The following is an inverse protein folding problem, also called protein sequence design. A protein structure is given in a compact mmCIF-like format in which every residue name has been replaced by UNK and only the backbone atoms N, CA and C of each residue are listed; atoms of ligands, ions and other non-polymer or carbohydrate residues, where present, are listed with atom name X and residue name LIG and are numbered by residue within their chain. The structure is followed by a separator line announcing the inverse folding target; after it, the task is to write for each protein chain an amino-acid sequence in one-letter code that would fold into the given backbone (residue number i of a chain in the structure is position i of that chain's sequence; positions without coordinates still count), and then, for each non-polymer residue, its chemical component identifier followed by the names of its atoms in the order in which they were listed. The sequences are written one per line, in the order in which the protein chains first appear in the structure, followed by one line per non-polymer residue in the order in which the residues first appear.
data_IF_125922667563
#
_entry.id   IF_125922667563
#
_cell.length_a   1.000
_cell.length_b   1.000
_cell.length_c   1.000
_cell.angle_alpha   90.00
_cell.angle_beta   90.00
_cell.angle_gamma   90.00
#
_symmetry.space_group_name_H-M   'P 1'
#
loop_
_entity.id
_entity.type
_entity.pdbx_description
1 polymer ?
#
# COMPACT_ATOMS: atom_id res chain seq x y z
N UNK A 1 45.55 -2.53 -28.39
CA UNK A 1 44.41 -1.51 -27.78
C UNK A 1 42.75 -2.84 -27.51
N UNK A 2 43.27 -2.92 -26.09
CA UNK A 2 41.89 -3.60 -25.68
C UNK A 2 40.86 -3.05 -25.68
N UNK A 3 39.72 -3.06 -25.40
CA UNK A 3 38.71 -3.02 -25.27
C UNK A 3 37.92 -3.49 -24.10
N UNK A 4 37.79 -2.38 -23.66
CA UNK A 4 37.26 -2.23 -21.96
C UNK A 4 35.61 -2.66 -22.17
N UNK A 5 35.25 -3.60 -22.22
CA UNK A 5 33.87 -3.92 -22.40
C UNK A 5 33.19 -3.48 -20.88
N UNK A 6 32.66 -2.13 -20.66
CA UNK A 6 31.68 -1.58 -19.59
C UNK A 6 30.61 -2.74 -19.41
N UNK A 7 30.56 -3.30 -18.88
CA UNK A 7 28.95 -3.92 -18.45
C UNK A 7 28.01 -2.98 -17.74
N UNK A 8 27.77 -2.73 -18.68
CA UNK A 8 26.30 -1.50 -18.17
C UNK A 8 25.38 -2.49 -17.37
N UNK A 9 25.67 -2.15 -15.89
CA UNK A 9 24.14 -2.69 -14.88
C UNK A 9 23.34 -1.93 -15.37
N UNK A 10 22.07 -2.98 -15.82
CA UNK A 10 20.48 -2.47 -15.96
C UNK A 10 20.40 -0.99 -15.04
N UNK A 11 19.56 0.21 -15.26
CA UNK A 11 19.00 1.08 -14.42
C UNK A 11 18.64 0.66 -13.80
N UNK A 12 18.26 0.99 -12.31
CA UNK A 12 17.18 0.60 -11.28
C UNK A 12 15.78 0.64 -12.24
N UNK A 13 15.62 1.22 -12.72
CA UNK A 13 14.10 1.29 -13.36
C UNK A 13 13.86 -0.36 -14.64
N UNK A 14 14.60 -0.79 -15.56
CA UNK A 14 14.78 -2.02 -16.36
C UNK A 14 14.79 -3.13 -15.15
N UNK A 15 15.36 -3.21 -14.05
CA UNK A 15 15.47 -4.56 -12.96
C UNK A 15 14.31 -4.39 -12.70
N UNK A 16 13.31 -5.83 -12.90
CA UNK A 16 11.90 -6.49 -12.45
C UNK A 16 12.38 -6.79 -11.06
N UNK A 17 13.54 -6.75 -10.35
CA UNK A 17 13.26 -7.09 -8.55
C UNK A 17 13.77 -5.89 -7.98
N UNK A 18 13.53 -4.50 -9.00
CA UNK A 18 14.15 -3.32 -8.27
C UNK A 18 12.21 -2.78 -7.51
N UNK A 19 12.44 -2.38 -6.24
CA UNK A 19 10.92 -1.69 -5.92
C UNK A 19 10.52 -0.51 -6.65
N UNK A 20 11.37 0.27 -7.26
CA UNK A 20 10.94 1.28 -8.46
C UNK A 20 10.49 1.33 -9.85
N UNK A 21 10.67 -0.47 -10.05
CA UNK A 21 10.31 -0.94 -11.41
C UNK A 21 8.48 -1.23 -11.44
N UNK A 22 8.31 -0.60 -12.41
CA UNK A 22 6.41 -0.44 -13.14
C UNK A 22 6.75 -1.07 -14.11
N UNK A 23 5.92 -2.84 -14.09
CA UNK A 23 5.17 -3.27 -15.25
C UNK A 23 4.52 -2.60 -16.28
N UNK A 24 4.78 -2.65 -17.83
CA UNK A 24 3.96 -1.70 -18.45
C UNK A 24 2.38 -2.47 -18.04
N UNK A 25 2.07 -3.40 -17.62
CA UNK A 25 0.48 -3.66 -17.22
C UNK A 25 0.22 -2.85 -15.80
N UNK A 26 1.31 -2.60 -15.13
CA UNK A 26 0.46 -1.90 -14.20
C UNK A 26 -0.29 -0.56 -14.14
N UNK A 27 -1.09 -0.55 -13.90
CA UNK A 27 -2.45 0.50 -14.18
C UNK A 27 -3.45 0.36 -12.65
N UNK A 28 -4.73 1.55 -12.67
CA UNK A 28 -5.18 1.32 -11.05
C UNK A 28 -5.74 0.17 -10.98
N UNK A 29 -6.36 -0.72 -11.69
CA UNK A 29 -6.91 -2.10 -11.28
C UNK A 29 -6.12 -3.14 -11.51
N UNK A 30 -4.78 -3.07 -11.72
CA UNK A 30 -3.80 -4.65 -11.20
C UNK A 30 -4.15 -5.22 -10.44
N UNK A 31 -4.28 -4.54 -9.08
CA UNK A 31 -4.64 -5.07 -7.92
C UNK A 31 -6.13 -5.44 -7.92
N UNK A 32 -6.57 -6.59 -7.36
CA UNK A 32 -7.99 -6.47 -7.18
C UNK A 32 -7.80 -7.00 -5.84
N UNK A 33 -8.54 -6.04 -4.56
CA UNK A 33 -8.86 -6.55 -3.08
C UNK A 33 -10.76 -6.33 -3.16
N UNK A 34 -11.10 -7.15 -2.61
CA UNK A 34 -12.38 -7.22 -2.31
C UNK A 34 -12.44 -8.33 -1.20
N UNK A 35 -13.52 -7.36 -0.39
CA UNK A 35 -14.46 -6.39 -0.50
C UNK A 35 -13.79 -4.79 0.04
N UNK A 36 -14.26 -3.46 -1.15
CA UNK A 36 -13.44 -2.29 -0.69
C UNK A 36 -13.81 -2.14 1.08
N UNK A 37 -12.54 -1.14 1.46
CA UNK A 37 -12.63 -0.77 3.20
C UNK A 37 -14.33 -0.51 3.49
N UNK A 38 -14.93 -0.49 3.90
CA UNK A 38 -16.12 0.37 4.96
C UNK A 38 -16.08 0.67 6.05
N UNK A 39 -14.93 0.21 6.96
CA UNK A 39 -13.82 0.63 8.36
C UNK A 39 -14.15 -0.87 9.43
N UNK A 40 -15.41 -1.69 9.28
CA UNK A 40 -15.27 -2.40 9.91
C UNK A 40 -15.06 -3.86 9.36
N UNK A 41 -14.48 -3.65 8.13
CA UNK A 41 -13.61 -4.63 7.54
C UNK A 41 -11.92 -4.71 7.32
N UNK A 42 -11.51 -3.62 8.45
CA UNK A 42 -10.29 -3.25 8.54
C UNK A 42 -8.88 -4.14 8.10
N UNK A 43 -8.95 -5.23 8.68
CA UNK A 43 -8.12 -5.97 9.39
C UNK A 43 -8.18 -7.10 8.36
N UNK A 44 -9.49 -7.67 7.54
CA UNK A 44 -9.48 -8.50 6.44
C UNK A 44 -9.18 -7.99 4.89
N UNK A 45 -9.24 -6.38 4.88
CA UNK A 45 -8.87 -5.50 4.20
C UNK A 45 -7.51 -5.51 3.71
N UNK A 46 -7.26 -5.07 4.98
CA UNK A 46 -5.44 -4.62 4.84
C UNK A 46 -4.57 -5.77 4.89
N UNK A 47 -4.68 -6.80 5.04
CA UNK A 47 -3.90 -8.09 5.06
C UNK A 47 -4.69 -8.80 3.31
N UNK A 48 -5.75 -8.50 3.01
CA UNK A 48 -5.93 -8.71 1.46
C UNK A 48 -5.02 -7.47 0.66
N UNK A 49 -5.00 -6.42 0.86
CA UNK A 49 -4.25 -5.14 0.33
C UNK A 49 -2.80 -5.19 0.66
N UNK A 50 -2.18 -5.99 1.28
CA UNK A 50 -0.92 -5.92 1.80
C UNK A 50 -0.38 -7.45 0.53
N UNK A 51 -1.45 -8.37 0.82
CA UNK A 51 -0.52 -9.58 0.07
C UNK A 51 -0.34 -9.04 -1.25
N UNK A 52 -1.08 -8.16 -2.07
CA UNK A 52 -1.41 -7.66 -3.42
C UNK A 52 -0.19 -6.95 -4.13
N UNK A 53 0.28 -5.95 -2.69
CA UNK A 53 1.18 -5.65 -2.69
C UNK A 53 2.36 -5.70 -2.71
N UNK A 54 2.83 -6.66 -1.67
CA UNK A 54 3.56 -7.60 -2.23
C UNK A 54 4.32 -8.28 -3.14
N UNK A 55 3.36 -8.85 -3.83
CA UNK A 55 3.59 -9.56 -5.11
C UNK A 55 4.07 -8.92 -6.37
N UNK A 56 3.61 -7.21 -6.22
CA UNK A 56 3.75 -6.11 -6.88
C UNK A 56 5.31 -5.51 -6.68
N UNK A 57 6.08 -6.60 -5.46
CA UNK A 57 7.58 -5.40 -4.63
C UNK A 57 7.05 -4.39 -4.43
N UNK A 58 6.04 -3.46 -3.78
CA UNK A 58 5.83 -2.23 -3.31
C UNK A 58 5.79 -1.96 -1.65
N UNK A 59 5.96 -3.41 -0.84
CA UNK A 59 5.01 -3.01 0.55
C UNK A 59 6.32 -2.20 1.36
N UNK A 60 7.50 -2.12 0.89
CA UNK A 60 8.55 -1.26 0.98
C UNK A 60 8.23 0.26 1.20
N UNK A 61 7.12 0.36 0.21
CA UNK A 61 6.80 2.48 0.03
C UNK A 61 5.68 2.24 1.21
N UNK A 62 5.00 1.59 1.54
CA UNK A 62 3.62 1.42 2.69
C UNK A 62 4.77 1.13 4.00
N UNK A 63 5.35 -0.06 4.49
CA UNK A 63 5.91 0.29 5.85
C UNK A 63 7.00 1.61 5.94
N UNK A 64 7.33 2.47 4.97
CA UNK A 64 8.13 3.68 4.86
C UNK A 64 9.49 3.57 4.91
N UNK A 65 10.43 1.95 4.47
CA UNK A 65 11.64 1.61 4.74
C UNK A 65 11.93 2.28 3.04
N UNK A 66 10.95 3.13 2.24
CA UNK A 66 11.19 3.59 0.70
C UNK A 66 10.81 4.69 1.49
N UNK A 67 11.56 6.03 1.92
CA UNK A 67 11.17 7.48 1.76
C UNK A 67 11.17 8.20 0.44
N UNK A 68 10.46 9.33 0.76
CA UNK A 68 10.90 10.46 -0.61
C UNK A 68 11.83 10.78 -0.49
N UNK A 69 12.56 10.99 -1.95
CA UNK A 69 13.70 11.62 -2.01
C UNK A 69 13.65 12.88 -1.95
N UNK A 70 14.73 13.64 -2.05
CA UNK A 70 14.57 15.09 -2.58
C UNK A 70 14.57 15.07 -4.03
N UNK A 71 14.00 16.53 -4.49
CA UNK A 71 13.32 16.98 -5.80
C UNK A 71 14.73 16.69 -6.64
N UNK A 72 16.00 17.04 -6.35
CA UNK A 72 17.55 16.80 -7.13
C UNK A 72 17.64 15.53 -7.67
N UNK A 73 16.94 14.62 -6.59
CA UNK A 73 17.52 13.11 -6.56
C UNK A 73 16.93 12.51 -8.06
N UNK A 74 17.61 11.38 -8.64
CA UNK A 74 17.65 11.01 -10.24
C UNK A 74 16.19 9.90 -9.66
N UNK A 75 15.73 9.71 -8.18
CA UNK A 75 15.08 8.21 -8.10
C UNK A 75 13.69 9.51 -8.13
N UNK A 76 13.71 10.00 -7.82
CA UNK A 76 12.52 10.89 -7.38
C UNK A 76 11.26 10.65 -8.34
N UNK A 77 11.74 10.76 -9.71
CA UNK A 77 10.54 11.00 -10.61
C UNK A 77 9.65 8.99 -10.06
N UNK A 78 10.83 7.87 -10.30
CA UNK A 78 10.72 6.46 -10.23
C UNK A 78 9.67 6.43 -8.60
N UNK A 79 10.40 7.20 -7.67
CA UNK A 79 9.38 7.09 -6.12
C UNK A 79 8.18 7.56 -6.31
N UNK A 80 7.97 9.00 -7.22
CA UNK A 80 6.56 9.46 -7.48
C UNK A 80 5.74 8.75 -8.33
N UNK A 81 6.19 8.11 -9.63
CA UNK A 81 5.65 7.31 -10.20
C UNK A 81 4.70 5.82 -9.27
N UNK A 82 5.87 5.06 -8.57
CA UNK A 82 4.95 4.20 -7.91
C UNK A 82 4.25 4.47 -6.57
N UNK A 83 4.71 5.67 -5.47
CA UNK A 83 3.95 6.59 -4.65
C UNK A 83 2.66 6.48 -5.33
N UNK A 84 2.12 7.31 -7.13
CA UNK A 84 0.66 7.44 -7.44
C UNK A 84 0.60 6.36 -7.75
N UNK A 85 0.57 5.08 -8.24
CA UNK A 85 0.45 3.96 -8.28
C UNK A 85 -0.48 3.41 -7.20
N UNK A 86 0.50 3.29 -6.11
CA UNK A 86 -0.23 3.14 -4.82
C UNK A 86 -1.34 3.09 -4.02
N UNK A 87 -1.21 5.15 -4.44
CA UNK A 87 -2.63 5.83 -4.12
C UNK A 87 -3.67 5.49 -4.89
N UNK A 88 -3.18 5.47 -6.40
CA UNK A 88 -4.86 4.88 -7.04
C UNK A 88 -5.21 3.36 -7.02
N UNK A 89 -4.44 2.85 -6.01
CA UNK A 89 -4.82 1.42 -5.67
C UNK A 89 -5.72 1.61 -4.66
N UNK A 90 -4.93 2.37 -2.99
CA UNK A 90 -5.85 2.39 -2.27
C UNK A 90 -6.94 2.45 -2.20
N UNK A 91 -7.03 3.80 -3.54
CA UNK A 91 -8.07 4.96 -3.43
C UNK A 91 -9.20 3.82 -4.53
N UNK A 92 -9.00 3.08 -4.92
CA UNK A 92 -10.03 2.31 -5.58
C UNK A 92 -10.38 1.07 -4.35
N UNK A 93 -9.83 0.14 -3.86
CA UNK A 93 -10.50 -0.50 -2.57
C UNK A 93 -10.56 -0.05 -1.57
N UNK A 94 -11.31 1.38 -0.85
CA UNK A 94 -11.75 1.82 -0.16
C UNK A 94 -13.52 2.60 -0.43
N UNK A 95 -13.94 2.67 0.20
CA UNK A 95 -15.43 3.36 0.20
C UNK A 95 -15.45 5.00 -0.17
N UNK A 96 -16.35 5.65 -0.35
CA UNK A 96 -16.70 6.43 -1.23
C UNK A 96 -16.36 7.55 -0.16
N UNK A 97 -16.75 7.29 0.85
CA UNK A 97 -16.61 7.97 2.21
C UNK A 97 -15.24 8.27 2.89
N UNK A 98 -14.58 7.04 2.82
CA UNK A 98 -13.53 7.03 3.09
C UNK A 98 -12.09 7.81 2.11
N UNK A 99 -12.19 7.67 0.65
CA UNK A 99 -11.66 8.00 -0.09
C UNK A 99 -11.92 9.41 -0.16
N UNK A 100 -12.65 10.12 0.16
CA UNK A 100 -12.84 12.01 0.45
C UNK A 100 -12.39 12.54 1.61
N UNK A 101 -11.97 11.45 2.34
CA UNK A 101 -11.48 11.87 3.91
C UNK A 101 -9.65 12.12 3.78
N UNK A 102 -9.53 11.19 2.68
CA UNK A 102 -7.75 10.87 2.28
C UNK A 102 -7.43 11.46 1.44
N UNK A 103 -8.46 11.80 0.09
CA UNK A 103 -8.01 12.13 -1.38
C UNK A 103 -6.75 13.56 -1.41
N UNK A 104 -6.75 14.18 0.06
CA UNK A 104 -5.49 15.29 -0.28
C UNK A 104 -3.76 14.87 -0.12
N UNK A 105 -4.38 13.96 0.28
CA UNK A 105 -2.99 13.33 0.83
C UNK A 105 -1.84 12.83 -0.49
N UNK A 106 -0.54 13.23 -0.31
CA UNK A 106 0.14 13.15 -1.65
C UNK A 106 1.23 11.82 -1.21
N UNK A 107 0.89 11.34 -0.42
CA UNK A 107 1.83 10.17 0.32
C UNK A 107 0.98 8.67 0.43
N UNK A 108 1.04 7.73 -0.49
CA UNK A 108 0.63 6.34 -0.22
C UNK A 108 0.63 5.83 1.30
N UNK A 109 2.08 5.99 1.84
CA UNK A 109 2.05 5.77 3.25
C UNK A 109 1.35 6.79 4.13
N UNK A 110 1.16 7.73 3.94
CA UNK A 110 0.32 8.47 4.81
C UNK A 110 -1.08 8.26 4.74
N UNK A 111 -1.63 7.96 3.42
CA UNK A 111 -2.96 7.20 3.72
C UNK A 111 -2.97 6.13 4.35
N UNK A 112 -1.90 5.11 4.13
CA UNK A 112 -2.30 3.76 4.76
C UNK A 112 -2.04 4.07 6.55
N UNK A 113 -1.03 5.15 6.97
CA UNK A 113 -0.97 5.16 8.07
C UNK A 113 -2.29 5.84 9.04
N UNK A 114 -2.62 6.69 8.09
CA UNK A 114 -4.70 7.13 8.21
C UNK A 114 -5.25 6.24 8.51
N UNK A 115 -5.93 5.30 7.55
CA UNK A 115 -6.43 4.32 7.36
C UNK A 115 -5.92 3.18 8.62
N UNK A 116 -4.95 2.78 8.86
CA UNK A 116 -4.67 1.75 9.91
C UNK A 116 -4.82 2.43 11.66
N UNK A 117 -4.30 4.00 11.73
CA UNK A 117 -4.97 4.51 12.99
C UNK A 117 -6.75 4.62 13.04
N UNK A 118 -7.51 4.67 12.24
CA UNK A 118 -8.74 4.91 12.06
C UNK A 118 -9.24 3.41 12.34
N UNK A 119 -8.83 2.52 11.54
CA UNK A 119 -9.77 1.44 11.49
C UNK A 119 -9.11 -0.23 12.47
N UNK A 120 -7.87 0.12 12.56
CA UNK A 120 -7.05 -1.14 12.86
C UNK A 120 -7.85 -0.94 14.75
N UNK A 121 -8.31 -0.23 15.35
CA UNK A 121 -8.94 0.14 16.37
C UNK A 121 -10.01 -1.43 16.47
N UNK A 122 -9.74 -2.54 17.60
CA UNK A 122 -10.85 -3.05 17.82
C UNK A 122 -11.37 -2.54 18.09
N UNK A 123 -12.78 -3.28 17.37
CA UNK A 123 -14.61 -3.20 17.82
C UNK A 123 -14.92 -3.23 19.32
N UNK A 124 -14.22 -2.17 20.36
CA UNK A 124 -14.41 -2.73 21.56
C UNK A 124 -15.75 -2.69 22.15
N UNK A 125 -17.01 -2.33 21.24
CA UNK A 125 -18.35 -3.03 21.31
C UNK A 125 -18.15 -4.14 20.66
N UNK A 126 -17.53 -4.91 20.04
CA UNK A 126 -17.37 -5.79 19.47
C UNK A 126 -16.44 -7.12 20.65
N UNK A 127 -16.34 -6.54 21.17
CA UNK A 127 -15.26 -7.30 22.14
C UNK A 127 -16.05 -7.61 23.64
N UNK A 128 -16.60 -6.51 24.00
CA UNK A 128 -17.79 -6.31 25.09
C UNK A 128 -18.63 -7.28 24.44
N UNK A 129 -19.40 -7.44 23.44
CA UNK A 129 -20.19 -8.12 23.09
C UNK A 129 -19.58 -9.75 23.15
N UNK A 130 -18.43 -9.90 22.88
CA UNK A 130 -18.32 -11.22 22.65
C UNK A 130 -17.28 -11.43 24.06
N UNK A 131 -17.04 -10.74 25.10
CA UNK A 131 -17.05 -11.19 26.37
C UNK A 131 -18.11 -11.60 26.92
N UNK A 132 -19.16 -10.78 26.52
CA UNK A 132 -20.68 -10.88 27.60
C UNK A 132 -21.32 -12.37 27.13
N UNK A 133 -21.00 -12.48 25.74
CA UNK A 133 -22.04 -13.90 25.13
C UNK A 133 -21.20 -14.92 25.83
N UNK A 134 -19.86 -14.98 25.71
CA UNK A 134 -18.47 -16.03 26.95
C UNK A 134 -18.91 -16.46 28.19
N UNK A 135 -19.48 -14.90 28.55
CA UNK A 135 -19.42 -15.16 30.43
C UNK A 135 -21.16 -15.79 30.02
N UNK A 136 -22.14 -15.27 29.43
CA UNK A 136 -23.20 -15.98 29.70
C UNK A 136 -23.66 -17.08 28.86
N UNK A 137 -22.61 -17.96 28.68
CA UNK A 137 -22.35 -19.47 27.91
C UNK A 137 -21.82 -20.54 29.11
N UNK A 138 -21.26 -19.89 30.19
CA UNK A 138 -20.97 -20.27 31.41
C UNK A 138 -22.03 -21.31 32.42
N UNK A 139 -23.25 -21.45 32.28
CA UNK A 139 -23.67 -22.00 32.82
C UNK A 139 -24.17 -23.78 32.44
#
# INVERSE_FOLDING_TARGET
MTTSSSSSSPSSLEDPNSPFFLHLSDNAHTVIVSPSLTGSNYISWSISFLLSISIKNKSSFLDGTITAPDLSDSSYVSWLRCNNILLAWILNFVSKDIASNVFFMISAKQVWDKLKERFAQPDEARIYHLQHKLSGTVK
#
